data_IF_553555164721
#
_entry.id   IF_553555164721
#
_cell.length_a   1.000
_cell.length_b   1.000
_cell.length_c   1.000
_cell.angle_alpha   90.00
_cell.angle_beta   90.00
_cell.angle_gamma   90.00
#
_symmetry.space_group_name_H-M   'P 1'
#
loop_
_entity.id
_entity.type
_entity.pdbx_description
1 polymer ?
#
# COMPACT_ATOMS: atom_id res chain seq x y z
N UNK A 1 19.76 11.50 10.89
CA UNK A 1 18.65 11.11 12.25
C UNK A 1 17.58 10.61 11.16
N UNK A 2 17.33 9.09 11.13
CA UNK A 2 16.44 8.74 10.27
C UNK A 2 15.29 8.87 11.26
N UNK A 3 14.62 9.46 10.24
CA UNK A 3 12.94 10.08 10.48
C UNK A 3 11.82 8.58 11.28
N UNK A 4 11.76 9.20 12.74
CA UNK A 4 10.27 7.84 13.21
C UNK A 4 9.86 7.89 12.34
N UNK A 5 9.70 6.17 12.10
CA UNK A 5 8.41 5.96 10.60
C UNK A 5 7.22 6.16 11.27
N UNK A 6 6.17 6.55 10.32
CA UNK A 6 4.55 6.75 11.01
C UNK A 6 4.16 5.66 12.07
N UNK A 7 3.72 6.10 12.61
CA UNK A 7 2.49 4.77 13.69
C UNK A 7 1.85 3.94 12.95
N UNK A 8 1.35 5.11 11.88
CA UNK A 8 -0.02 4.07 10.78
C UNK A 8 1.17 3.03 10.15
N UNK A 9 2.07 3.04 9.44
CA UNK A 9 2.43 2.22 8.88
C UNK A 9 3.30 1.34 9.54
N UNK A 10 3.78 1.84 10.90
CA UNK A 10 4.23 0.57 12.18
C UNK A 10 3.10 -0.81 11.84
N UNK A 11 2.11 -0.31 12.46
CA UNK A 11 0.59 -0.69 12.82
C UNK A 11 0.32 -1.95 11.45
N UNK A 12 0.31 -1.13 10.80
CA UNK A 12 0.21 -2.03 8.98
C UNK A 12 1.15 -2.90 8.52
N UNK A 13 2.78 -2.63 9.20
CA UNK A 13 3.66 -3.44 9.01
C UNK A 13 3.38 -4.71 9.49
N UNK A 14 3.12 -4.04 11.14
CA UNK A 14 2.92 -5.81 12.02
C UNK A 14 1.55 -6.34 11.35
N UNK A 15 0.64 -6.24 11.01
CA UNK A 15 -0.68 -6.54 10.48
C UNK A 15 0.40 -7.44 9.15
N UNK A 16 0.62 -7.10 8.34
CA UNK A 16 1.30 -7.47 6.88
C UNK A 16 2.36 -8.31 7.43
N UNK A 17 3.36 -8.59 8.53
CA UNK A 17 3.82 -9.70 8.98
C UNK A 17 4.02 -10.66 9.77
N UNK A 18 2.36 -10.83 9.60
CA UNK A 18 1.51 -12.48 9.97
C UNK A 18 1.02 -13.01 8.45
N UNK A 19 1.51 -12.08 7.75
CA UNK A 19 0.99 -12.78 6.58
C UNK A 19 2.56 -13.22 5.97
N UNK A 20 2.28 -14.90 5.20
CA UNK A 20 3.65 -15.38 4.67
C UNK A 20 3.87 -15.14 3.17
N UNK A 21 3.42 -14.32 2.74
CA UNK A 21 2.82 -14.32 1.48
C UNK A 21 4.55 -14.31 0.42
N UNK A 22 5.73 -13.20 0.82
CA UNK A 22 6.60 -13.05 0.61
C UNK A 22 8.19 -13.44 1.52
N UNK A 23 9.00 -13.95 0.75
CA UNK A 23 10.43 -14.20 1.35
C UNK A 23 10.77 -13.25 2.46
N UNK A 24 10.72 -12.26 2.32
CA UNK A 24 10.79 -11.13 3.11
C UNK A 24 9.54 -9.69 4.15
N UNK A 25 9.91 -9.62 5.15
CA UNK A 25 8.52 -8.86 5.82
C UNK A 25 8.85 -7.80 4.23
N UNK A 26 7.92 -6.88 4.73
CA UNK A 26 8.04 -5.82 4.48
C UNK A 26 8.74 -4.27 4.75
N UNK A 27 9.74 -3.77 4.30
CA UNK A 27 10.20 -2.65 5.05
C UNK A 27 10.07 -1.39 4.60
N UNK A 28 9.48 -0.80 6.01
CA UNK A 28 8.82 0.32 5.97
C UNK A 28 10.33 1.78 5.97
N UNK A 29 11.31 1.02 5.79
CA UNK A 29 12.61 2.35 6.15
C UNK A 29 12.54 3.13 4.97
N UNK A 30 12.62 4.52 5.06
CA UNK A 30 11.89 5.30 3.94
C UNK A 30 10.83 5.51 3.07
N UNK A 31 9.94 4.26 3.59
CA UNK A 31 8.32 4.53 3.22
C UNK A 31 7.81 6.10 3.85
N UNK A 32 6.79 6.82 3.13
CA UNK A 32 6.28 8.22 3.54
C UNK A 32 4.91 7.83 3.22
N UNK A 33 3.96 8.41 4.21
CA UNK A 33 2.91 8.82 3.54
C UNK A 33 2.63 10.07 4.05
N UNK A 34 2.25 10.48 2.46
CA UNK A 34 2.18 11.42 2.26
C UNK A 34 0.11 12.21 2.15
N UNK A 35 -0.46 13.43 2.41
CA UNK A 35 -1.76 13.48 2.48
C UNK A 35 -1.56 14.22 1.07
N UNK A 36 -2.64 14.44 0.80
CA UNK A 36 -2.11 14.91 -1.18
C UNK A 36 -3.77 14.94 -1.77
N UNK A 37 -4.85 15.40 -1.05
CA UNK A 37 -6.11 15.46 -1.78
C UNK A 37 -6.58 16.09 -3.24
N UNK A 38 -5.60 16.83 -3.19
CA UNK A 38 -5.40 17.92 -4.58
C UNK A 38 -5.45 16.98 -6.22
N UNK A 39 -4.31 15.75 -5.61
CA UNK A 39 -4.11 14.53 -6.43
C UNK A 39 -5.69 13.66 -6.86
N UNK A 40 -5.86 13.59 -5.83
CA UNK A 40 -7.32 12.87 -6.33
C UNK A 40 -7.81 13.45 -6.68
N UNK A 41 -8.15 14.89 -6.90
CA UNK A 41 -9.30 15.66 -8.08
C UNK A 41 -8.64 15.43 -9.36
N UNK A 42 -7.97 14.95 -9.59
CA UNK A 42 -7.44 14.10 -11.48
C UNK A 42 -8.25 13.07 -11.97
N UNK A 43 -8.43 13.43 -12.86
CA UNK A 43 -9.43 12.42 -13.15
C UNK A 43 -9.07 10.52 -13.06
N UNK A 44 -7.96 10.64 -13.26
CA UNK A 44 -7.08 9.00 -12.90
C UNK A 44 -7.39 8.44 -11.87
N UNK A 45 -6.85 9.44 -10.94
CA UNK A 45 -6.77 9.64 -9.14
C UNK A 45 -8.38 9.59 -8.62
N UNK A 46 -9.14 10.27 -9.66
CA UNK A 46 -10.38 10.52 -8.62
C UNK A 46 -11.27 9.41 -7.89
N UNK A 47 -10.63 7.88 -8.63
CA UNK A 47 -11.76 6.57 -7.82
C UNK A 47 -11.02 6.51 -6.63
N UNK A 48 -9.69 6.47 -6.45
CA UNK A 48 -9.23 6.37 -5.18
C UNK A 48 -9.04 6.54 -4.40
N UNK A 49 -9.01 6.13 -3.05
CA UNK A 49 -8.74 6.55 -1.48
C UNK A 49 -7.44 6.74 -0.77
N UNK A 50 -6.51 6.27 -1.71
CA UNK A 50 -5.29 6.06 -1.59
C UNK A 50 -4.33 5.21 -2.79
N UNK A 51 -2.92 5.49 -2.69
CA UNK A 51 -2.22 4.51 -3.90
C UNK A 51 -1.13 4.65 -3.36
N UNK A 52 -0.17 3.72 -3.55
CA UNK A 52 1.13 2.77 -3.43
C UNK A 52 2.05 3.37 -4.78
N UNK A 53 3.66 4.15 -4.56
CA UNK A 53 4.69 3.87 -5.02
C UNK A 53 5.94 3.03 -4.08
N UNK A 54 6.79 2.88 -5.04
CA UNK A 54 8.09 2.23 -4.31
C UNK A 54 8.45 2.62 -2.65
N UNK A 55 7.88 4.03 -2.52
CA UNK A 55 8.61 4.49 -1.20
C UNK A 55 7.35 5.40 -0.70
N UNK A 56 6.33 6.04 -1.23
CA UNK A 56 5.70 6.94 -0.85
C UNK A 56 3.81 6.01 -1.19
N UNK A 57 3.48 6.56 -0.33
CA UNK A 57 1.99 6.03 0.11
C UNK A 57 0.61 7.67 -0.11
N UNK A 58 0.49 7.77 -1.20
CA UNK A 58 -0.28 8.93 -1.44
C UNK A 58 -1.80 8.75 -0.74
N UNK A 59 -2.44 9.71 0.06
CA UNK A 59 -3.85 9.10 0.75
C UNK A 59 -4.88 10.32 0.33
N UNK A 60 -5.93 10.11 0.26
CA UNK A 60 -6.67 11.37 -0.35
C UNK A 60 -7.19 12.17 1.25
N UNK A 61 -7.06 11.77 2.18
CA UNK A 61 -7.51 12.20 3.47
C UNK A 61 -6.82 11.88 4.46
N UNK A 62 -6.50 12.17 6.19
CA UNK A 62 -5.45 11.82 6.93
C UNK A 62 -6.29 10.63 7.82
N UNK A 63 -7.57 10.51 7.91
CA UNK A 63 -8.67 10.08 8.42
C UNK A 63 -8.60 8.93 8.04
N UNK A 64 -7.82 7.70 6.90
CA UNK A 64 -8.34 6.77 6.86
C UNK A 64 -7.89 5.27 7.51
N UNK A 65 -8.85 3.97 7.01
CA UNK A 65 -8.69 2.93 7.95
C UNK A 65 -7.50 2.17 8.11
N UNK A 66 -7.10 2.08 8.74
CA UNK A 66 -5.72 1.10 9.14
C UNK A 66 -5.84 -0.03 7.67
N UNK A 67 -6.48 -0.61 7.48
CA UNK A 67 -7.17 -1.49 6.22
C UNK A 67 -6.81 -0.67 5.22
N UNK A 68 -6.88 -0.20 4.78
CA UNK A 68 -6.23 1.05 3.84
C UNK A 68 -5.37 1.43 3.68
N UNK A 69 -4.37 1.52 4.87
CA UNK A 69 -3.23 1.83 4.60
C UNK A 69 -2.24 0.10 4.92
N UNK A 70 -3.02 -0.87 5.11
CA UNK A 70 -2.39 -2.27 4.55
C UNK A 70 -2.46 -2.41 3.87
N UNK A 71 -3.63 -2.39 3.06
CA UNK A 71 -3.64 -2.13 1.41
C UNK A 71 -2.59 -1.61 0.92
N UNK A 72 -2.01 -0.23 0.94
CA UNK A 72 -1.21 0.51 0.10
C UNK A 72 -0.01 -0.66 0.47
N UNK A 73 0.67 -0.27 1.90
CA UNK A 73 2.08 -0.98 2.08
C UNK A 73 1.83 -2.36 1.51
N UNK A 74 0.90 -3.41 1.45
CA UNK A 74 1.04 -4.33 0.46
C UNK A 74 1.49 -4.20 -0.84
N UNK A 75 1.10 -3.13 -1.12
CA UNK A 75 1.65 -2.86 -3.38
C UNK A 75 3.17 -2.80 -2.61
N UNK A 76 3.74 -1.66 -1.74
CA UNK A 76 4.75 -1.34 -1.47
C UNK A 76 6.32 -2.74 -1.47
N UNK A 77 4.91 -3.92 -0.43
CA UNK A 77 5.82 -4.91 -0.11
C UNK A 77 6.11 -5.86 -2.01
N UNK A 78 4.54 -5.55 -2.59
CA UNK A 78 4.86 -6.21 -4.06
C UNK A 78 6.05 -5.81 -4.72
N UNK A 79 5.94 -4.39 -4.72
CA UNK A 79 6.95 -3.78 -5.67
C UNK A 79 8.55 -3.94 -5.64
N UNK A 80 8.68 -3.76 -3.47
CA UNK A 80 9.82 -4.67 -3.37
C UNK A 80 10.48 -5.73 -3.78
N UNK A 81 9.98 -6.39 -3.79
CA UNK A 81 9.95 -8.20 -4.36
C UNK A 81 9.60 -8.35 -5.36
N UNK A 82 8.84 -6.97 -6.78
CA UNK A 82 8.64 -7.70 -8.03
C UNK A 82 8.81 -5.73 -8.62
N UNK A 83 9.80 -5.07 -8.01
CA UNK A 83 9.71 -3.58 -8.97
C UNK A 83 9.81 -2.75 -10.32
N UNK A 84 9.67 -3.75 -11.27
CA UNK A 84 10.11 -4.18 -12.58
C UNK A 84 8.55 -4.65 -13.47
N UNK A 85 8.60 -5.80 -12.54
CA UNK A 85 6.96 -6.68 -13.35
C UNK A 85 5.83 -6.42 -12.86
N UNK A 86 5.14 -5.90 -11.46
CA UNK A 86 4.54 -4.87 -11.29
C UNK A 86 3.96 -3.87 -12.21
N UNK A 87 4.70 -2.76 -12.37
CA UNK A 87 4.02 -1.52 -13.31
C UNK A 87 4.03 -1.85 -14.21
N UNK A 88 4.67 -2.43 -15.24
CA UNK A 88 4.55 -2.74 -15.99
C UNK A 88 3.31 -3.94 -16.86
N UNK A 89 2.78 -4.31 -15.74
CA UNK A 89 1.59 -5.57 -15.81
C UNK A 89 0.36 -4.24 -15.60
N UNK A 90 0.93 -3.29 -14.50
CA UNK A 90 -0.78 -2.56 -14.57
C UNK A 90 -0.89 -2.01 -15.61
N UNK A 91 0.12 -0.96 -16.73
CA UNK A 91 -0.24 -0.56 -18.40
C UNK A 91 -0.56 -1.62 -18.81
N UNK A 92 0.36 -3.01 -18.66
CA UNK A 92 -0.29 -3.95 -19.94
C UNK A 92 -1.70 -4.57 -19.66
N UNK A 93 -2.04 -4.74 -18.40
CA UNK A 93 -3.40 -5.88 -18.57
C UNK A 93 -4.48 -5.08 -17.59
N UNK A 94 -4.25 -3.48 -17.21
CA UNK A 94 -5.50 -3.00 -16.09
C UNK A 94 -5.11 -3.03 -14.69
N UNK A 95 -5.36 -2.09 -14.49
CA UNK A 95 -5.63 -2.47 -12.71
C UNK A 95 -6.37 -2.89 -12.00
N UNK A 96 -7.84 -3.46 -12.36
CA UNK A 96 -9.02 -4.21 -11.69
C UNK A 96 -8.74 -5.44 -11.86
N UNK A 97 -8.07 -6.26 -12.74
CA UNK A 97 -7.54 -7.55 -12.90
C UNK A 97 -6.75 -8.38 -12.90
N UNK A 98 -5.54 -7.13 -12.21
CA UNK A 98 -4.19 -7.74 -11.78
C UNK A 98 -4.37 -8.87 -10.27
N UNK A 99 -3.23 -10.17 -10.24
CA UNK A 99 -3.76 -10.51 -8.89
C UNK A 99 -3.10 -9.84 -7.69
N UNK A 100 -2.08 -8.80 -8.01
CA UNK A 100 -1.54 -8.02 -7.19
C UNK A 100 -2.81 -7.02 -6.19
N UNK A 101 -4.07 -6.55 -6.50
CA UNK A 101 -4.97 -6.01 -6.48
C UNK A 101 -5.37 -6.95 -5.56
N UNK A 102 -5.48 -8.23 -6.60
CA UNK A 102 -6.81 -9.04 -4.83
C UNK A 102 -5.73 -9.40 -3.71
N UNK A 103 -4.33 -9.81 -3.89
CA UNK A 103 -3.67 -9.49 -2.88
C UNK A 103 -3.71 -8.43 -1.72
N UNK A 104 -3.57 -7.45 -2.62
CA UNK A 104 -3.75 -6.20 -1.56
C UNK A 104 -4.91 -6.25 -1.16
N UNK A 105 -6.26 -6.16 -1.45
CA UNK A 105 -7.57 -6.45 -0.85
C UNK A 105 -7.74 -7.80 -0.18
N UNK A 106 -6.82 -9.02 -0.14
CA UNK A 106 -7.19 -9.75 0.88
C UNK A 106 -6.22 -9.34 2.23
N UNK A 107 -5.00 -8.75 1.81
CA UNK A 107 -4.21 -8.15 3.14
C UNK A 107 -5.18 -7.18 3.74
N UNK A 108 -5.80 -6.33 3.57
CA UNK A 108 -6.50 -5.11 4.12
C UNK A 108 -8.01 -6.26 5.00
N UNK A 109 -8.47 -7.64 4.43
CA UNK A 109 -9.60 -8.01 4.56
C UNK A 109 -8.91 -8.89 6.19
N UNK A 110 -7.91 -9.64 6.02
CA UNK A 110 -7.23 -10.93 6.77
C UNK A 110 -6.82 -10.31 7.90
N UNK A 111 -6.49 -8.33 7.83
CA UNK A 111 -5.91 -8.16 8.79
C UNK A 111 -6.66 -6.69 9.30
N UNK A 112 -8.38 -7.25 8.72
CA UNK A 112 -9.19 -6.26 9.42
C UNK A 112 -9.59 -6.69 10.64
N UNK A 113 -9.43 -7.49 11.77
CA UNK A 113 -9.85 -8.16 12.85
C UNK A 113 -8.10 -7.59 13.99
N UNK A 114 -8.44 -6.76 14.95
CA UNK A 114 -7.87 -6.95 16.12
C UNK A 114 -8.67 -5.58 16.89
N UNK A 115 -9.92 -5.90 17.15
CA UNK A 115 -11.13 -5.26 17.74
C UNK A 115 -11.13 -5.87 18.71
#
# INVERSE_FOLDING_TARGET
>A
MTATPDPRLVRAKARLDRLDWWPRPVRIDGVRIVIAPWLFRLRPWRRYDGFATHRVIFLRRADVSDGLVAHELCHVWQMQHRPVGMPLRYLRTGYDRSPYERQARDAARRTRNDG
#
